data_IF_320892349988
#
_entry.id   IF_320892349988
#
_cell.length_a   1.000
_cell.length_b   1.000
_cell.length_c   1.000
_cell.angle_alpha   90.00
_cell.angle_beta   90.00
_cell.angle_gamma   90.00
#
_symmetry.space_group_name_H-M   'P 1'
#
loop_
_entity.id
_entity.type
_entity.pdbx_description
1 polymer ?
#
# COMPACT_ATOMS: atom_id res chain seq x y z
N UNK A 1 20.84 -25.64 13.98
CA UNK A 1 19.83 -25.17 13.18
C UNK A 1 20.02 -23.33 13.55
N UNK A 2 19.54 -22.86 12.49
CA UNK A 2 20.06 -21.29 12.08
C UNK A 2 19.39 -20.09 12.61
N UNK A 3 18.53 -20.85 13.75
CA UNK A 3 18.16 -19.84 14.75
C UNK A 3 17.67 -18.20 14.38
N UNK A 4 16.70 -18.49 13.62
CA UNK A 4 16.14 -17.44 12.94
C UNK A 4 15.04 -17.31 13.60
N UNK A 5 14.25 -15.64 13.81
CA UNK A 5 12.92 -15.43 14.44
C UNK A 5 12.59 -14.22 13.08
N UNK A 6 11.37 -15.02 12.60
CA UNK A 6 10.59 -14.75 11.62
C UNK A 6 9.19 -14.43 11.99
N UNK A 7 8.26 -13.05 11.36
CA UNK A 7 7.13 -13.04 11.97
C UNK A 7 6.21 -12.79 10.14
N UNK A 8 5.97 -13.97 9.84
CA UNK A 8 4.75 -13.72 8.71
C UNK A 8 3.50 -12.98 8.71
N UNK A 9 3.48 -11.84 7.75
CA UNK A 9 2.06 -11.06 8.03
C UNK A 9 1.50 -11.27 6.85
N UNK A 10 0.45 -11.83 6.92
CA UNK A 10 -0.84 -12.35 5.95
C UNK A 10 -1.85 -11.40 5.86
N UNK A 11 -1.26 -10.16 5.11
CA UNK A 11 -1.93 -8.71 5.06
C UNK A 11 -3.02 -8.86 4.43
N UNK A 12 -4.16 -8.31 4.34
CA UNK A 12 -5.36 -8.04 3.67
C UNK A 12 -5.15 -7.27 2.01
N UNK A 13 -6.50 -6.72 1.23
CA UNK A 13 -6.54 -5.94 0.48
C UNK A 13 -5.98 -4.33 1.02
N UNK A 14 -5.13 -3.80 0.93
CA UNK A 14 -4.29 -2.17 1.38
C UNK A 14 -5.62 -1.17 0.28
N UNK A 15 -6.00 0.18 0.79
CA UNK A 15 -6.71 0.67 0.13
C UNK A 15 -5.96 2.39 0.77
N UNK A 16 -6.46 3.40 0.07
CA UNK A 16 -5.95 4.16 0.38
C UNK A 16 -4.75 5.22 -0.14
N UNK A 17 -4.36 6.36 -0.51
CA UNK A 17 -2.82 7.21 -1.14
C UNK A 17 -2.04 7.49 0.51
N UNK A 18 -2.78 8.66 1.34
CA UNK A 18 -2.30 9.03 1.82
C UNK A 18 -2.06 8.95 3.34
N UNK A 19 -0.49 8.88 4.10
CA UNK A 19 -0.40 9.27 5.55
C UNK A 19 -0.01 10.35 6.00
N UNK A 20 0.42 10.53 7.01
CA UNK A 20 0.87 11.86 7.96
C UNK A 20 2.05 12.21 7.24
N UNK A 21 3.43 11.29 6.88
CA UNK A 21 4.14 12.12 6.12
C UNK A 21 4.30 11.76 4.62
N UNK A 22 3.20 10.99 3.84
CA UNK A 22 3.21 11.52 2.38
C UNK A 22 2.58 12.71 2.31
N UNK A 23 1.82 13.04 3.50
CA UNK A 23 0.96 14.74 3.06
C UNK A 23 1.83 15.75 3.13
N UNK A 24 2.82 15.62 3.97
CA UNK A 24 4.00 16.90 4.51
C UNK A 24 4.93 17.80 3.19
N UNK A 25 4.85 17.09 1.71
CA UNK A 25 5.45 17.59 0.98
C UNK A 25 4.86 16.74 -0.65
N UNK A 26 4.90 17.57 -1.69
CA UNK A 26 4.52 16.84 -3.08
C UNK A 26 5.47 15.86 -3.47
N UNK A 27 6.72 15.85 -2.69
CA UNK A 27 7.78 14.86 -3.84
C UNK A 27 8.16 13.60 -2.63
N UNK A 28 6.76 13.68 -1.46
CA UNK A 28 6.22 12.65 -0.72
C UNK A 28 4.83 11.68 -1.49
N UNK A 29 4.47 12.28 -2.04
CA UNK A 29 3.54 11.50 -2.70
C UNK A 29 3.91 10.09 -2.55
N UNK A 30 2.49 9.12 -2.87
CA UNK A 30 2.44 7.77 -2.52
C UNK A 30 2.12 7.35 -3.95
N UNK A 31 2.15 6.72 -4.74
CA UNK A 31 1.25 5.55 -5.92
C UNK A 31 0.05 5.66 -5.68
N UNK A 32 -0.32 5.59 -6.49
CA UNK A 32 -2.22 4.96 -6.36
C UNK A 32 -2.76 4.40 -8.25
N UNK A 33 -2.47 3.19 -7.25
CA UNK A 33 -3.04 2.43 -8.70
C UNK A 33 -4.52 2.10 -8.98
N UNK A 34 -4.66 2.44 -10.16
CA UNK A 34 -6.31 2.61 -10.62
C UNK A 34 -6.24 1.45 -11.68
N UNK A 35 -5.76 1.08 -12.55
CA UNK A 35 -5.24 0.22 -13.78
C UNK A 35 -5.74 -1.25 -13.30
N UNK A 36 -5.89 -2.41 -14.32
CA UNK A 36 -6.56 -3.75 -14.26
C UNK A 36 -5.63 -4.31 -14.08
N UNK A 37 -3.90 -4.28 -13.60
CA UNK A 37 -3.21 -4.85 -13.69
C UNK A 37 -2.78 -4.68 -11.73
N UNK A 38 -2.81 -3.97 -11.62
CA UNK A 38 -1.90 -3.17 -10.07
C UNK A 38 -3.05 -2.71 -9.12
N UNK A 39 -3.97 -2.28 -9.75
CA UNK A 39 -5.26 -1.81 -8.54
C UNK A 39 -5.86 -2.72 -7.71
N UNK A 40 -6.07 -2.45 -6.75
CA UNK A 40 -6.59 -3.11 -5.77
C UNK A 40 -8.64 -2.76 -5.69
N UNK A 41 -9.32 -3.60 -5.46
CA UNK A 41 -11.04 -3.34 -5.69
C UNK A 41 -11.17 -1.80 -4.88
N UNK A 42 -10.79 -1.45 -4.12
CA UNK A 42 -11.57 -0.59 -2.87
C UNK A 42 -11.22 0.92 -3.92
N UNK A 43 -9.15 0.85 -4.60
CA UNK A 43 -8.64 1.69 -4.84
C UNK A 43 -9.15 2.04 -6.30
N UNK A 44 -10.05 0.82 -7.05
CA UNK A 44 -10.40 1.00 -8.27
C UNK A 44 -11.77 1.65 -8.06
N UNK A 45 -12.55 1.39 -7.54
CA UNK A 45 -14.11 1.67 -7.38
C UNK A 45 -13.46 3.36 -6.65
N UNK A 46 -12.72 3.93 -6.36
CA UNK A 46 -12.81 5.37 -6.38
C UNK A 46 -12.26 5.91 -7.35
N UNK A 47 -12.39 5.69 -8.10
CA UNK A 47 -12.16 6.36 -9.35
C UNK A 47 -13.63 6.33 -10.58
#
# INVERSE_FOLDING_TARGET
AWGIRATDLNQGVVYGVRTDETEMHEELCNRFDYDGVFGTALNRFCV
#
